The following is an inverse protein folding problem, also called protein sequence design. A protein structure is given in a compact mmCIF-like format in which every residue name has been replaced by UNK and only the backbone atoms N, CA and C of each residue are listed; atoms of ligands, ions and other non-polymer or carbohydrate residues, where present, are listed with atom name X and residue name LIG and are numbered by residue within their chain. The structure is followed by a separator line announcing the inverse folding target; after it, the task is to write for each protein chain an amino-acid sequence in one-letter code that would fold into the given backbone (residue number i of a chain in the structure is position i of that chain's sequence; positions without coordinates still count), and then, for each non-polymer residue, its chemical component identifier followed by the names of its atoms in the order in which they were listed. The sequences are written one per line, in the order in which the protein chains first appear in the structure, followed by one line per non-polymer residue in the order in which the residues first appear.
data_IF_124473063573
#
_entry.id   IF_124473063573
#
_cell.length_a   1.000
_cell.length_b   1.000
_cell.length_c   1.000
_cell.angle_alpha   90.00
_cell.angle_beta   90.00
_cell.angle_gamma   90.00
#
_symmetry.space_group_name_H-M   'P 1'
#
loop_
_entity.id
_entity.type
_entity.pdbx_description
1 polymer ?
#
# COMPACT_ATOMS: atom_id res chain seq x y z
N UNK A 1 1.32 19.87 -3.62
CA UNK A 1 1.65 18.78 -2.59
C UNK A 1 2.22 17.56 -2.61
N UNK A 2 3.19 17.40 -1.98
CA UNK A 2 3.91 16.20 -1.72
C UNK A 2 3.53 15.10 -1.15
N UNK A 3 3.64 13.55 -1.33
CA UNK A 3 3.09 12.33 -0.52
C UNK A 3 3.34 11.23 -1.62
N UNK A 4 3.64 10.23 -0.16
CA UNK A 4 3.97 8.57 -1.14
C UNK A 4 2.86 7.89 -0.66
N UNK A 5 2.03 7.39 -1.86
CA UNK A 5 0.78 6.77 -1.92
C UNK A 5 1.85 5.00 -1.21
N UNK A 6 1.14 4.40 -0.77
CA UNK A 6 1.24 2.95 -0.75
C UNK A 6 0.72 2.22 -0.04
N UNK A 7 0.62 0.70 -0.47
CA UNK A 7 -0.27 0.00 -0.50
C UNK A 7 0.62 -1.30 0.12
N UNK A 8 -0.08 -2.51 1.04
CA UNK A 8 0.24 -3.61 1.42
C UNK A 8 -0.40 -4.96 0.72
N UNK A 9 0.14 -5.47 -0.06
CA UNK A 9 -0.51 -6.65 -0.40
C UNK A 9 -0.20 -7.75 0.53
N UNK A 10 -1.01 -8.78 1.43
CA UNK A 10 -0.74 -9.52 2.49
C UNK A 10 -1.48 -10.96 2.08
N UNK A 11 -1.41 -11.68 3.31
CA UNK A 11 -1.53 -13.06 2.99
C UNK A 11 -3.33 -13.23 3.33
N UNK A 12 -4.17 -12.18 4.54
CA UNK A 12 -5.13 -12.08 4.88
C UNK A 12 -5.35 -12.79 6.15
N UNK A 13 -6.62 -13.28 6.37
CA UNK A 13 -6.94 -13.96 7.65
C UNK A 13 -7.43 -15.03 7.28
N UNK A 14 -7.64 -15.84 6.11
CA UNK A 14 -8.09 -16.86 5.69
C UNK A 14 -7.66 -18.09 6.00
N UNK A 15 -6.10 -18.12 6.69
CA UNK A 15 -5.56 -19.32 6.83
C UNK A 15 -5.20 -19.22 8.26
N UNK A 16 -5.66 -18.91 9.34
CA UNK A 16 -6.12 -18.68 10.76
C UNK A 16 -4.08 -18.41 11.31
N UNK A 17 -3.76 -17.75 10.19
CA UNK A 17 -2.32 -16.86 10.88
C UNK A 17 -2.34 -15.52 10.82
N UNK A 18 -1.59 -14.56 11.41
CA UNK A 18 -1.34 -13.26 11.43
C UNK A 18 -1.69 -12.71 9.96
N UNK A 19 -2.00 -11.60 9.72
CA UNK A 19 -1.90 -11.23 8.26
C UNK A 19 -0.74 -10.24 7.19
N UNK A 20 -0.01 -11.23 7.04
CA UNK A 20 1.26 -11.23 6.76
C UNK A 20 1.38 -10.27 5.45
N UNK A 21 2.21 -8.94 5.38
CA UNK A 21 2.66 -8.35 4.33
C UNK A 21 3.64 -9.08 3.13
N UNK A 22 3.49 -9.32 2.04
CA UNK A 22 4.10 -10.61 0.76
C UNK A 22 5.03 -9.08 0.06
N UNK A 23 3.75 -7.94 -0.08
CA UNK A 23 4.64 -7.10 -1.25
C UNK A 23 4.01 -5.65 -0.51
N UNK A 24 4.73 -4.73 -0.41
CA UNK A 24 4.33 -3.38 -0.64
C UNK A 24 5.16 -2.22 -1.48
N UNK A 25 4.13 -1.85 -2.80
CA UNK A 25 4.06 -1.01 -3.29
C UNK A 25 3.89 0.36 -3.10
N UNK A 26 4.24 1.18 -3.74
CA UNK A 26 4.90 2.92 -3.13
C UNK A 26 4.93 4.16 -4.33
N UNK A 27 4.46 4.90 -4.77
CA UNK A 27 4.31 5.58 -5.32
C UNK A 27 4.58 7.06 -5.07
N UNK A 28 5.83 7.94 -5.43
CA UNK A 28 6.06 9.22 -4.69
C UNK A 28 5.70 9.96 -5.78
N UNK A 29 4.49 10.95 -5.16
CA UNK A 29 4.12 12.03 -5.62
C UNK A 29 4.55 13.81 -5.44
N UNK A 30 4.95 14.42 -6.29
CA UNK A 30 4.95 15.48 -6.05
C UNK A 30 4.26 16.21 -7.02
N UNK A 31 4.39 17.99 -6.59
CA UNK A 31 3.09 18.67 -7.28
C UNK A 31 2.11 18.04 -8.45
N UNK A 32 1.20 17.15 -7.72
CA UNK A 32 0.37 16.04 -8.26
C UNK A 32 0.89 14.77 -9.41
N UNK A 33 2.29 14.66 -9.62
CA UNK A 33 2.82 13.97 -10.66
C UNK A 33 3.30 13.36 -10.15
N UNK A 34 3.21 11.55 -10.31
CA UNK A 34 4.39 10.60 -9.88
C UNK A 34 5.71 10.81 -10.70
N UNK A 35 6.53 10.78 -9.57
CA UNK A 35 7.99 10.94 -9.36
C UNK A 35 8.70 9.48 -10.39
N UNK A 36 8.22 8.97 -9.00
CA UNK A 36 9.02 7.46 -8.41
C UNK A 36 7.92 6.13 -8.13
N UNK A 37 8.46 5.56 -8.67
CA UNK A 37 7.39 4.02 -8.03
C UNK A 37 8.63 3.18 -7.84
N UNK A 38 7.98 2.32 -6.54
CA UNK A 38 8.84 1.18 -6.16
C UNK A 38 7.88 0.07 -5.75
N UNK A 39 8.27 -1.36 -6.12
CA UNK A 39 7.72 -2.97 -5.37
C UNK A 39 8.65 -2.98 -4.23
N UNK A 40 8.57 -3.93 -3.02
CA UNK A 40 9.37 -4.79 -2.31
C UNK A 40 8.88 -5.92 -2.10
N UNK A 41 9.48 -6.89 -2.31
CA UNK A 41 8.49 -7.92 -2.17
C UNK A 41 9.29 -9.05 -0.48
N UNK A 42 8.36 -9.79 -0.52
CA UNK A 42 9.02 -10.03 1.27
C UNK A 42 8.81 -11.81 1.62
N UNK A 43 9.70 -12.42 1.49
CA UNK A 43 9.44 -13.87 2.01
C UNK A 43 8.50 -14.01 3.08
N UNK A 44 7.18 -14.50 2.85
CA UNK A 44 6.01 -14.61 3.54
C UNK A 44 5.19 -16.08 3.52
N UNK A 45 5.61 -16.95 4.84
CA UNK A 45 4.39 -18.44 3.83
C UNK A 45 2.92 -17.81 3.66
N UNK A 46 2.70 -18.52 2.81
CA UNK A 46 1.34 -18.52 2.27
C UNK A 46 0.77 -17.43 1.19
N UNK A 47 2.49 -16.71 0.76
CA UNK A 47 2.06 -15.53 -0.13
C UNK A 47 1.53 -15.89 -1.22
N UNK A 48 0.76 -15.35 -2.37
CA UNK A 48 0.59 -16.50 -3.45
C UNK A 48 1.31 -16.68 -4.39
N UNK A 49 1.28 -17.43 -5.23
CA UNK A 49 2.44 -17.91 -5.99
C UNK A 49 3.64 -17.26 -6.92
N UNK A 50 2.78 -16.30 -7.42
CA UNK A 50 3.32 -14.99 -8.04
C UNK A 50 4.35 -13.83 -7.07
N UNK A 51 3.95 -14.26 -5.79
CA UNK A 51 4.98 -13.42 -4.79
C UNK A 51 6.18 -14.20 -5.01
N UNK A 52 6.19 -15.44 -5.33
CA UNK A 52 7.78 -16.50 -5.21
C UNK A 52 8.59 -16.03 -6.54
N UNK A 53 7.96 -15.44 -7.61
CA UNK A 53 8.56 -15.47 -8.76
C UNK A 53 9.21 -14.09 -8.67
N UNK A 54 9.04 -13.47 -7.87
CA UNK A 54 10.12 -11.94 -7.58
C UNK A 54 11.05 -12.08 -6.56
N UNK A 55 12.19 -10.85 -6.75
CA UNK A 55 12.98 -11.25 -5.70
C UNK A 55 12.84 -10.96 -4.63
N UNK A 56 12.33 -11.79 -3.27
CA UNK A 56 12.21 -11.31 -2.39
C UNK A 56 13.72 -10.99 -1.85
N UNK A 57 13.38 -9.71 -0.54
CA UNK A 57 14.51 -9.13 0.56
C UNK A 57 14.17 -9.88 1.58
N UNK A 58 13.51 -11.18 1.63
CA UNK A 58 14.03 -11.35 3.32
C UNK A 58 12.13 -10.84 4.00
N UNK A 59 12.33 -11.04 4.72
CA UNK A 59 10.91 -10.68 5.91
C UNK A 59 10.95 -9.07 5.51
N UNK A 60 10.23 -8.62 6.06
CA UNK A 60 9.44 -6.82 6.21
C UNK A 60 10.35 -6.79 7.20
N UNK A 61 10.61 -7.38 8.22
CA UNK A 61 11.46 -6.96 9.64
C UNK A 61 12.67 -7.14 9.09
N UNK A 62 13.47 -8.14 8.26
CA UNK A 62 14.72 -7.92 8.33
C UNK A 62 15.19 -7.48 6.98
N UNK A 63 14.56 -6.74 6.11
CA UNK A 63 15.25 -6.70 4.95
C UNK A 63 14.12 -4.91 5.58
N UNK A 64 14.04 -4.53 6.70
CA UNK A 64 13.96 -2.84 7.43
C UNK A 64 14.37 -1.47 6.91
N UNK A 65 15.74 -1.83 6.73
CA UNK A 65 16.91 -1.06 5.96
C UNK A 65 16.68 -0.51 4.73
N UNK A 66 16.22 -1.52 3.83
CA UNK A 66 15.84 -1.40 2.35
C UNK A 66 14.79 -0.45 1.90
N UNK A 67 13.37 -0.76 2.94
CA UNK A 67 12.54 0.21 2.51
C UNK A 67 11.84 1.57 3.38
N UNK A 68 12.49 1.24 4.61
CA UNK A 68 12.09 2.18 5.24
C UNK A 68 12.35 3.58 4.68
N UNK A 69 13.40 4.19 4.05
CA UNK A 69 14.16 5.27 3.91
C UNK A 69 12.81 5.73 2.76
N UNK A 70 12.36 4.98 2.31
CA UNK A 70 11.33 5.61 1.53
C UNK A 70 9.98 6.13 1.56
N UNK A 71 10.10 5.48 2.87
CA UNK A 71 8.91 5.71 3.99
C UNK A 71 8.98 6.73 4.92
N UNK A 72 10.18 6.77 5.48
CA UNK A 72 9.92 7.58 6.92
C UNK A 72 9.78 9.08 6.41
N UNK A 73 9.70 10.04 7.58
CA UNK A 73 9.10 11.57 7.52
C UNK A 73 8.60 12.16 6.06
N UNK A 74 8.23 10.85 5.61
CA UNK A 74 6.91 11.63 4.38
C UNK A 74 5.45 11.53 4.92
N UNK A 75 4.69 12.11 4.26
CA UNK A 75 3.24 12.22 4.31
C UNK A 75 2.64 10.92 3.33
N UNK A 76 2.26 10.46 4.10
CA UNK A 76 1.52 8.78 3.61
C UNK A 76 0.19 8.44 3.35
N UNK A 77 0.34 8.16 2.58
CA UNK A 77 -1.28 8.81 1.34
C UNK A 77 -1.74 6.97 1.43
N UNK A 78 -2.71 6.53 1.98
CA UNK A 78 -3.02 4.75 1.16
C UNK A 78 -4.49 5.26 1.61
N UNK A 79 -5.49 3.87 0.74
CA UNK A 79 -6.93 3.25 0.87
C UNK A 79 -7.88 2.55 2.11
N UNK A 80 -8.14 3.65 2.92
CA UNK A 80 -8.28 2.11 3.94
C UNK A 80 -6.79 2.19 4.92
N UNK A 81 -6.20 3.36 5.58
CA UNK A 81 -4.59 3.12 6.40
C UNK A 81 -4.94 2.51 7.63
N UNK A 82 -5.68 1.49 8.12
CA UNK A 82 -5.54 0.59 8.86
C UNK A 82 -4.86 -0.33 8.56
N UNK A 83 -4.99 -1.18 7.71
CA UNK A 83 -4.00 -1.97 7.42
C UNK A 83 -2.44 -1.57 7.11
N UNK A 84 -2.09 -0.43 6.63
CA UNK A 84 -0.35 0.04 6.35
C UNK A 84 -0.08 0.64 7.77
N UNK A 85 -1.45 1.08 8.28
CA UNK A 85 -0.75 1.28 9.70
C UNK A 85 -0.36 0.35 10.76
N UNK A 86 -0.99 -0.30 10.95
CA UNK A 86 -1.48 -1.76 12.10
C UNK A 86 0.33 -2.50 11.36
N UNK A 87 0.52 -2.47 9.95
CA UNK A 87 1.85 -3.22 9.43
C UNK A 87 2.90 -2.13 10.11
N UNK A 88 3.09 -1.06 9.79
CA UNK A 88 4.30 -0.35 9.78
C UNK A 88 4.50 -0.27 11.66
N UNK A 89 3.49 -0.01 12.13
CA UNK A 89 3.63 0.25 13.93
C UNK A 89 3.85 -1.19 14.46
N UNK A 90 3.36 -2.29 14.08
CA UNK A 90 3.56 -3.64 13.95
C UNK A 90 5.47 -3.72 14.07
N UNK A 91 6.27 -3.41 12.97
CA UNK A 91 7.15 -3.42 12.36
C UNK A 91 8.38 -2.62 13.16
N UNK A 92 7.92 -1.29 13.29
CA UNK A 92 8.61 0.35 14.08
C UNK A 92 7.73 0.93 14.83
N UNK A 93 7.51 0.10 16.17
CA UNK A 93 6.47 0.68 16.92
C UNK A 93 7.11 2.53 17.26
N UNK A 94 8.07 2.63 17.46
CA UNK A 94 8.89 3.90 17.82
C UNK A 94 9.17 5.21 16.88
N UNK A 95 8.30 4.72 15.65
CA UNK A 95 8.54 5.21 14.60
C UNK A 95 7.60 5.91 14.43
N UNK A 96 7.65 7.32 14.11
CA UNK A 96 6.71 8.15 13.85
C UNK A 96 6.12 7.99 12.26
N UNK A 97 5.34 7.52 12.01
CA UNK A 97 4.89 7.35 10.52
C UNK A 97 3.50 8.40 10.19
N UNK A 98 3.85 8.81 9.41
CA UNK A 98 3.05 10.33 8.64
C UNK A 98 3.87 11.26 8.73
N UNK A 99 2.86 12.36 8.11
CA UNK A 99 1.40 12.36 8.62
C UNK A 99 0.26 11.67 7.56
N UNK A 100 -0.41 11.15 8.31
CA UNK A 100 -1.52 10.28 7.23
C UNK A 100 -2.43 10.96 6.46
N UNK A 101 -2.90 10.48 5.27
CA UNK A 101 -4.02 10.89 4.95
C UNK A 101 -4.82 9.69 4.19
N UNK A 102 -5.75 9.43 5.00
CA UNK A 102 -7.02 8.17 4.10
C UNK A 102 -7.75 8.59 3.28
N UNK A 103 -7.65 7.99 1.55
CA UNK A 103 -8.55 8.38 0.40
C UNK A 103 -9.93 7.66 0.85
N UNK A 104 -9.80 6.30 1.33
CA UNK A 104 -11.10 6.54 1.44
C UNK A 104 -12.23 7.30 2.41
N UNK A 105 -11.65 8.25 3.55
CA UNK A 105 -12.14 9.07 3.83
C UNK A 105 -12.24 9.92 3.84
N UNK A 106 -11.91 10.40 2.88
CA UNK A 106 -11.80 11.66 1.93
C UNK A 106 -12.63 11.43 1.06
N UNK A 107 -12.92 10.63 0.43
CA UNK A 107 -13.87 9.82 -0.49
C UNK A 107 -15.65 10.09 0.37
N UNK A 108 -15.02 9.46 1.00
CA UNK A 108 -16.60 9.54 1.84
C UNK A 108 -17.28 11.06 2.50
N UNK A 109 -16.11 12.06 2.77
CA UNK A 109 -16.58 13.16 3.27
C UNK A 109 -16.85 14.20 1.83
N UNK A 110 -16.46 13.76 1.10
CA UNK A 110 -16.26 14.51 0.02
C UNK A 110 -17.74 14.56 -1.02
N UNK A 111 -17.88 13.08 -1.06
CA UNK A 111 -19.09 12.61 -2.01
C UNK A 111 -20.04 12.10 -1.34
N UNK A 112 -20.68 12.10 -0.51
CA UNK A 112 -21.72 11.62 0.43
C UNK A 112 -22.46 10.90 -0.14
N UNK A 113 -22.93 9.44 -0.08
CA UNK A 113 -23.53 8.75 -0.45
C UNK A 113 -23.36 7.67 -1.74
N UNK A 114 -22.22 7.54 -2.01
CA UNK A 114 -21.63 6.90 -3.04
C UNK A 114 -22.32 5.43 -2.83
N UNK A 115 -22.16 4.41 -4.19
CA UNK A 115 -23.13 3.22 -3.55
C UNK A 115 -21.77 2.24 -3.13
N UNK A 116 -20.59 2.88 -3.11
CA UNK A 116 -19.64 1.58 -2.47
C UNK A 116 -18.19 2.99 -2.41
N UNK A 117 -16.77 2.67 -1.57
CA UNK A 117 -15.92 3.12 -1.69
C UNK A 117 -14.57 2.82 -1.45
N UNK A 118 -14.85 1.60 -2.27
CA UNK A 118 -13.88 0.69 -2.72
C UNK A 118 -12.88 1.16 -3.56
N UNK A 119 -11.56 0.84 -3.57
CA UNK A 119 -10.87 1.89 -4.45
C UNK A 119 -11.56 1.44 -6.08
N UNK A 120 -11.28 0.37 -6.30
CA UNK A 120 -11.99 0.35 -7.66
C UNK A 120 -13.27 1.13 -8.45
N UNK A 121 -14.31 1.03 -7.32
CA UNK A 121 -15.61 1.27 -7.70
C UNK A 121 -15.05 2.87 -7.65
N UNK A 122 -14.14 3.69 -7.11
CA UNK A 122 -14.40 5.07 -7.14
C UNK A 122 -13.47 5.52 -8.20
N UNK A 123 -12.49 4.31 -8.75
CA UNK A 123 -11.31 4.61 -9.80
C UNK A 123 -12.60 4.94 -10.82
N UNK A 124 -13.40 3.85 -11.09
CA UNK A 124 -14.59 3.87 -12.12
C UNK A 124 -15.28 5.03 -12.13
N UNK A 125 -15.83 5.11 -10.87
CA UNK A 125 -16.92 6.53 -10.88
C UNK A 125 -16.52 7.68 -11.29
N UNK A 126 -14.69 8.22 -11.02
CA UNK A 126 -13.97 9.03 -11.09
C UNK A 126 -13.56 9.00 -12.35
N UNK A 127 -13.66 8.06 -13.34
CA UNK A 127 -12.97 8.12 -14.70
C UNK A 127 -11.23 8.10 -14.43
N UNK A 128 -11.17 7.40 -13.18
CA UNK A 128 -9.61 7.46 -13.21
C UNK A 128 -9.29 5.67 -13.81
N UNK A 129 -8.44 5.92 -14.52
CA UNK A 129 -8.23 4.70 -15.34
C UNK A 129 -6.53 4.26 -15.18
N UNK A 130 -6.37 2.97 -14.42
CA UNK A 130 -5.13 2.77 -13.94
C UNK A 130 -4.29 2.35 -14.86
N UNK A 131 -3.06 2.98 -14.58
CA UNK A 131 -2.05 2.10 -16.23
C UNK A 131 -1.51 0.11 -15.97
N UNK A 132 -2.16 -0.25 -16.24
CA UNK A 132 -2.12 -1.27 -16.33
C UNK A 132 -0.80 -2.36 -16.32
N UNK A 133 -0.24 -2.10 -17.42
CA UNK A 133 1.16 -2.30 -18.24
C UNK A 133 1.33 -4.27 -17.22
N UNK A 134 0.36 -4.84 -17.81
CA UNK A 134 0.36 -6.36 -17.15
C UNK A 134 0.11 -6.21 -15.63
N UNK A 135 -0.47 -5.44 -15.01
CA UNK A 135 -0.98 -5.57 -13.70
C UNK A 135 -2.61 -6.31 -13.07
N UNK A 136 -2.40 -6.35 -12.23
CA UNK A 136 -4.11 -6.54 -12.20
C UNK A 136 -4.42 -5.81 -10.75
N UNK A 137 -5.67 -6.05 -10.26
CA UNK A 137 -6.32 -5.55 -8.66
C UNK A 137 -5.32 -6.37 -7.93
N UNK A 138 -4.91 -5.89 -6.51
CA UNK A 138 -4.14 -6.73 -5.45
C UNK A 138 -3.00 -6.82 -5.88
N UNK A 139 -1.95 -5.89 -6.56
CA UNK A 139 -0.48 -5.47 -6.82
C UNK A 139 -0.65 -4.26 -6.30
N UNK A 140 0.09 -4.19 -5.22
CA UNK A 140 0.80 -2.86 -4.66
C UNK A 140 1.04 -1.63 -5.26
N UNK A 141 0.96 -1.96 -6.51
CA UNK A 141 1.61 -0.76 -7.72
C UNK A 141 0.28 -0.55 -8.52
N UNK A 142 -0.55 -1.05 -8.27
CA UNK A 142 -2.05 -0.75 -9.47
C UNK A 142 -2.64 0.48 -9.61
#
# INVERSE_FOLDING_TARGET
MDFTAIDFETTGYECGGTNEPWQLGLAVVRDGVVVETREFFFDVEGAPARAHERDALGTLQSSFETWYPHLAGRRLVAHNIACERTILTRVAPLTKWGPWSDTMKLAKARYPGLPSYALGDLCEAFGCVPQMDGRTWHDGLY
#
